data_IF_725277770957
#
_entry.id   IF_725277770957
#
_cell.length_a   1.000
_cell.length_b   1.000
_cell.length_c   1.000
_cell.angle_alpha   90.00
_cell.angle_beta   90.00
_cell.angle_gamma   90.00
#
_symmetry.space_group_name_H-M   'P 1'
#
loop_
_entity.id
_entity.type
_entity.pdbx_description
1 polymer ?
#
# COMPACT_ATOMS: atom_id res chain seq x y z
N UNK A 1 15.56 -4.15 4.54
CA UNK A 1 15.19 -2.62 4.73
C UNK A 1 13.57 -2.55 3.47
N UNK A 2 14.84 -2.10 2.25
CA UNK A 2 13.25 -1.87 1.41
C UNK A 2 12.27 -3.23 0.98
N UNK A 3 12.61 -4.26 1.48
CA UNK A 3 12.26 -5.42 1.12
C UNK A 3 10.89 -5.63 1.95
N UNK A 4 11.14 -5.43 3.47
CA UNK A 4 10.46 -5.87 4.52
C UNK A 4 8.95 -4.38 4.62
N UNK A 5 9.64 -3.08 4.17
CA UNK A 5 8.48 -2.08 3.92
C UNK A 5 7.82 -2.51 2.43
N UNK A 6 8.25 -3.31 1.37
CA UNK A 6 7.67 -3.99 0.13
C UNK A 6 6.76 -5.07 0.40
N UNK A 7 6.87 -5.67 0.77
CA UNK A 7 6.53 -6.82 1.63
C UNK A 7 5.03 -6.81 2.54
N UNK A 8 5.40 -5.82 3.83
CA UNK A 8 4.76 -5.35 4.89
C UNK A 8 3.84 -4.39 3.91
N UNK A 9 3.75 -3.36 3.12
CA UNK A 9 2.68 -2.78 2.91
C UNK A 9 1.97 -4.07 1.70
N UNK A 10 2.50 -4.80 0.95
CA UNK A 10 1.81 -5.61 0.36
C UNK A 10 0.32 -6.42 1.23
N UNK A 11 0.95 -6.93 2.54
CA UNK A 11 0.21 -7.16 3.23
C UNK A 11 -0.85 -6.44 3.64
N UNK A 12 -0.54 -5.29 4.15
CA UNK A 12 -1.57 -4.39 4.42
C UNK A 12 -2.79 -3.70 3.56
N UNK A 13 -2.30 -3.84 2.50
CA UNK A 13 -3.08 -3.09 0.98
C UNK A 13 -3.61 -4.62 0.66
N UNK A 14 -3.43 -5.56 0.81
CA UNK A 14 -4.67 -7.08 0.20
C UNK A 14 -5.53 -6.88 1.91
N UNK A 15 -4.94 -7.05 2.30
CA UNK A 15 -6.07 -7.04 4.28
C UNK A 15 -7.07 -6.26 3.89
N UNK A 16 -6.53 -5.08 3.74
CA UNK A 16 -7.50 -4.00 3.35
C UNK A 16 -8.66 -4.29 2.36
N UNK A 17 -8.06 -4.44 1.05
CA UNK A 17 -8.77 -4.83 0.27
C UNK A 17 -10.37 -5.98 0.27
N UNK A 18 -9.19 -6.81 0.37
CA UNK A 18 -10.07 -7.50 1.14
C UNK A 18 -11.30 -7.52 2.45
N UNK A 19 -10.93 -7.09 3.38
CA UNK A 19 -11.74 -6.57 4.70
C UNK A 19 -12.88 -5.97 4.10
N UNK A 20 -12.99 -4.36 3.00
CA UNK A 20 -13.65 -3.59 1.95
C UNK A 20 -14.55 -4.65 1.10
N UNK A 21 -13.60 -5.64 0.85
CA UNK A 21 -14.78 -6.35 -0.32
C UNK A 21 -15.28 -7.20 0.48
N UNK A 22 -15.28 -7.99 1.53
CA UNK A 22 -15.73 -8.67 2.27
C UNK A 22 -17.16 -8.48 2.71
N UNK A 23 -16.98 -6.98 3.85
CA UNK A 23 -17.86 -6.04 4.40
C UNK A 23 -18.79 -5.53 3.14
N UNK A 24 -18.47 -5.40 1.60
CA UNK A 24 -19.34 -5.07 0.93
C UNK A 24 -19.65 -5.73 0.31
N UNK A 25 -19.68 -7.12 -0.13
CA UNK A 25 -19.95 -8.46 -0.25
C UNK A 25 -21.51 -8.94 0.62
N UNK A 26 -21.24 -8.93 2.20
CA UNK A 26 -22.28 -8.35 3.11
C UNK A 26 -23.17 -7.88 3.17
N UNK A 27 -22.69 -6.59 2.68
CA UNK A 27 -24.22 -5.74 2.96
C UNK A 27 -24.12 -4.53 3.75
N UNK A 28 -22.78 -4.48 4.29
CA UNK A 28 -21.93 -3.70 5.42
C UNK A 28 -22.46 -2.54 4.62
N UNK A 29 -21.57 -2.31 3.69
CA UNK A 29 -21.20 -1.08 2.46
C UNK A 29 -22.69 -0.84 2.17
N UNK A 30 -23.44 -0.82 2.17
CA UNK A 30 -24.96 -0.40 1.45
C UNK A 30 -24.64 0.95 0.99
N UNK A 31 -24.30 1.93 1.57
CA UNK A 31 -23.60 3.23 1.16
C UNK A 31 -22.98 3.18 -0.23
N UNK A 32 -22.01 2.68 -0.42
CA UNK A 32 -21.55 2.35 -1.96
C UNK A 32 -21.88 1.82 -2.58
N UNK A 33 -22.96 0.85 -2.72
CA UNK A 33 -23.48 0.56 -3.36
C UNK A 33 -25.09 1.37 -4.07
N UNK A 34 -25.49 2.09 -3.30
CA UNK A 34 -25.82 3.23 -3.26
C UNK A 34 -25.85 4.27 -3.93
N UNK A 35 -24.55 4.45 -3.48
CA UNK A 35 -23.61 5.93 -4.63
C UNK A 35 -23.11 5.11 -5.92
N UNK A 36 -23.09 4.17 -5.95
CA UNK A 36 -22.47 3.34 -7.19
C UNK A 36 -23.27 2.09 -7.57
N UNK A 37 -23.98 2.03 -8.08
CA UNK A 37 -25.07 1.01 -8.52
C UNK A 37 -24.28 0.25 -9.57
N UNK A 38 -23.37 0.31 -10.07
CA UNK A 38 -22.80 -0.54 -10.86
C UNK A 38 -21.16 -1.58 -10.08
N UNK A 39 -21.12 -0.86 -8.87
CA UNK A 39 -20.43 -1.85 -8.32
C UNK A 39 -20.76 -3.27 -8.02
N UNK A 40 -20.21 -4.22 -8.32
CA UNK A 40 -20.23 -5.79 -8.28
C UNK A 40 -19.29 -6.36 -7.22
N UNK A 41 -19.65 -6.04 -6.12
CA UNK A 41 -18.47 -7.03 -5.14
C UNK A 41 -18.00 -7.98 -5.31
N UNK A 42 -16.75 -8.80 -5.66
CA UNK A 42 -16.98 -10.01 -6.14
C UNK A 42 -15.33 -10.40 -5.42
N UNK A 43 -15.82 -11.02 -4.07
CA UNK A 43 -15.04 -11.60 -2.81
C UNK A 43 -14.48 -13.21 -3.39
N UNK A 44 -13.51 -13.48 -2.32
CA UNK A 44 -12.23 -14.55 -2.30
C UNK A 44 -11.78 -15.00 -1.49
N UNK A 45 -10.70 -14.99 -1.77
CA UNK A 45 -9.64 -15.87 -0.42
C UNK A 45 -8.82 -14.43 -0.18
N UNK A 46 -8.31 -14.03 0.91
CA UNK A 46 -7.19 -13.11 1.05
C UNK A 46 -6.68 -13.10 0.07
N UNK A 47 -5.40 -14.24 -0.21
CA UNK A 47 -4.59 -14.91 -0.82
C UNK A 47 -4.61 -14.43 -2.51
N UNK A 48 -5.70 -14.49 -2.21
CA UNK A 48 -6.16 -13.94 -4.09
C UNK A 48 -5.89 -12.47 -3.92
N UNK A 49 -6.27 -11.74 -3.31
CA UNK A 49 -5.81 -10.25 -3.06
C UNK A 49 -4.34 -9.89 -3.22
N UNK A 50 -3.82 -10.79 -2.80
CA UNK A 50 -2.51 -10.71 -2.06
C UNK A 50 -1.54 -11.20 -3.54
N UNK A 51 -2.19 -12.28 -4.08
CA UNK A 51 -1.58 -12.47 -5.21
C UNK A 51 -2.30 -11.21 -6.58
N UNK A 52 -3.32 -10.87 -6.84
CA UNK A 52 -3.23 -9.48 -7.44
C UNK A 52 -2.25 -7.99 -7.46
N UNK A 53 -1.65 -8.47 -6.64
CA UNK A 53 -0.57 -7.49 -6.50
C UNK A 53 0.64 -7.66 -7.10
N UNK A 54 0.55 -9.48 -7.52
CA UNK A 54 2.46 -9.50 -7.97
C UNK A 54 2.00 -10.12 -9.85
N UNK A 55 0.80 -10.85 -9.65
CA UNK A 55 0.02 -11.86 -10.78
C UNK A 55 -0.87 -11.13 -11.59
N UNK A 56 -0.37 -10.47 -12.80
CA UNK A 56 -1.23 -10.01 -13.98
C UNK A 56 -2.05 -10.55 -14.27
N UNK A 57 -2.10 -12.00 -14.24
CA UNK A 57 -3.38 -13.40 -14.79
C UNK A 57 -4.21 -13.45 -13.13
N UNK A 58 -3.89 -12.90 -12.45
CA UNK A 58 -5.07 -12.89 -11.36
C UNK A 58 -6.14 -12.89 -11.38
N UNK A 59 -7.29 -13.47 -10.86
CA UNK A 59 -8.52 -13.13 -11.46
C UNK A 59 -8.99 -11.51 -10.65
N UNK A 60 -10.16 -10.92 -11.70
CA UNK A 60 -10.07 -9.51 -11.30
C UNK A 60 -10.93 -9.63 -9.74
N UNK A 61 -10.90 -9.38 -9.02
CA UNK A 61 -11.62 -9.45 -7.74
C UNK A 61 -11.73 -8.10 -7.05
N UNK A 62 -12.46 -7.78 -5.91
CA UNK A 62 -12.61 -6.42 -5.92
C UNK A 62 -13.80 -5.67 -5.54
N UNK A 63 -14.19 -4.55 -5.23
CA UNK A 63 -15.37 -3.68 -5.13
C UNK A 63 -16.10 -3.61 -6.70
N UNK A 64 -14.75 -3.09 -7.34
CA UNK A 64 -15.01 -3.09 -9.17
C UNK A 64 -15.11 -4.17 -10.21
N UNK A 65 -14.80 -5.39 -9.51
CA UNK A 65 -15.05 -6.50 -10.12
C UNK A 65 -15.83 -6.76 -10.99
N UNK A 66 -16.09 -7.09 -12.57
CA UNK A 66 -16.82 -6.72 -13.52
C UNK A 66 -17.44 -5.19 -14.32
N UNK A 67 -17.04 -4.53 -13.48
CA UNK A 67 -17.36 -3.59 -13.14
C UNK A 67 -17.29 -2.66 -14.64
N UNK A 68 -18.43 -1.53 -15.27
CA UNK A 68 -18.18 -1.38 -16.24
C UNK A 68 -17.36 -0.02 -15.99
N UNK A 69 -16.88 -0.03 -15.41
CA UNK A 69 -15.90 1.42 -14.89
C UNK A 69 -14.40 1.01 -15.62
N UNK A 70 -14.39 -0.08 -15.45
CA UNK A 70 -12.93 -0.68 -15.72
C UNK A 70 -12.32 -0.53 -16.98
N UNK A 71 -11.12 0.31 -17.31
CA UNK A 71 -10.95 0.88 -18.66
C UNK A 71 -10.18 0.05 -19.58
N UNK A 72 -10.62 -0.20 -20.15
CA UNK A 72 -10.49 -1.04 -21.78
C UNK A 72 -9.36 -0.24 -22.55
N UNK A 73 -8.28 -0.80 -22.56
CA UNK A 73 -7.12 -0.16 -23.15
C UNK A 73 -6.11 -1.21 -23.93
N UNK A 74 -6.32 -1.24 -25.80
CA UNK A 74 -6.17 -2.19 -26.45
C UNK A 74 -7.00 -3.48 -26.67
N UNK A 75 -8.09 -3.51 -26.19
CA UNK A 75 -9.33 -4.29 -26.38
C UNK A 75 -8.77 -5.24 -25.08
N UNK A 76 -7.91 -4.86 -23.88
CA UNK A 76 -7.73 -5.39 -22.69
C UNK A 76 -8.35 -4.93 -21.49
N UNK A 77 -8.71 -5.42 -20.30
CA UNK A 77 -9.70 -5.01 -19.37
C UNK A 77 -8.88 -4.81 -18.93
N UNK A 78 -8.59 -3.35 -17.74
CA UNK A 78 -7.50 -3.39 -16.64
C UNK A 78 -8.59 -3.15 -15.76
N UNK A 79 -7.96 -4.11 -14.29
CA UNK A 79 -9.27 -3.98 -12.97
C UNK A 79 -8.84 -2.94 -12.46
N UNK A 80 -9.69 -1.87 -12.01
CA UNK A 80 -9.53 -0.64 -11.02
C UNK A 80 -9.25 -1.42 -9.75
N UNK A 81 -9.62 -1.95 -9.42
CA UNK A 81 -9.43 -2.57 -7.88
C UNK A 81 -7.83 -3.22 -7.81
N UNK A 82 -7.27 -3.31 -9.01
CA UNK A 82 -5.89 -3.76 -8.81
C UNK A 82 -4.94 -2.64 -8.97
N UNK A 83 -5.60 -1.33 -9.91
CA UNK A 83 -5.02 -0.05 -10.12
C UNK A 83 -5.05 0.07 -8.45
N UNK A 84 -6.05 0.58 -8.07
CA UNK A 84 -5.93 0.98 -6.58
C UNK A 84 -5.04 0.56 -5.38
N UNK A 85 -5.03 -0.87 -5.46
CA UNK A 85 -4.08 -2.16 -4.30
C UNK A 85 -2.74 -1.66 -4.78
N UNK A 86 -2.15 -2.05 -6.31
CA UNK A 86 -0.43 -0.99 -6.52
C UNK A 86 -0.27 0.24 -5.95
N UNK A 87 -1.67 1.00 -6.13
CA UNK A 87 -1.17 2.53 -5.90
C UNK A 87 -1.31 2.49 -4.67
N UNK A 88 -2.18 1.90 -3.65
CA UNK A 88 -1.92 1.57 -2.03
C UNK A 88 -0.76 1.66 -1.71
N UNK A 89 -0.21 0.17 -2.20
CA UNK A 89 0.70 -0.29 -1.37
C UNK A 89 1.94 0.00 -1.94
N UNK A 90 2.32 1.02 -3.09
CA UNK A 90 3.58 1.88 -3.47
C UNK A 90 3.62 2.98 -2.16
N UNK A 91 2.20 3.64 -2.11
CA UNK A 91 2.02 4.29 -0.75
C UNK A 91 2.68 4.01 0.58
N UNK A 92 2.08 2.94 0.99
CA UNK A 92 2.53 1.86 2.37
C UNK A 92 4.15 1.96 1.95
N UNK A 93 4.64 1.42 0.91
CA UNK A 93 6.26 1.05 0.72
C UNK A 93 6.90 2.38 0.43
N UNK A 94 6.95 3.36 0.23
CA UNK A 94 6.97 4.46 0.16
C UNK A 94 6.94 5.24 1.95
N UNK A 95 6.05 5.22 2.13
CA UNK A 95 6.43 5.57 3.66
C UNK A 95 6.94 4.61 4.67
N UNK A 96 6.41 3.70 4.47
CA UNK A 96 7.60 2.52 5.40
C UNK A 96 9.05 2.82 5.37
N UNK A 97 9.67 2.64 3.97
CA UNK A 97 10.64 2.95 3.56
C UNK A 97 11.09 4.57 4.01
N UNK A 98 10.29 5.74 3.92
CA UNK A 98 10.57 6.65 4.34
C UNK A 98 10.96 6.89 6.59
N UNK A 99 10.00 6.16 6.54
CA UNK A 99 9.94 6.00 8.26
C UNK A 99 11.40 5.07 8.28
N UNK A 100 11.31 4.19 8.29
CA UNK A 100 12.69 3.11 7.93
C UNK A 100 13.82 3.89 7.97
N UNK A 101 14.17 4.93 6.72
CA UNK A 101 15.71 5.53 6.69
C UNK A 101 15.53 6.96 7.40
N UNK A 102 14.74 7.50 7.76
CA UNK A 102 14.62 8.24 8.66
C UNK A 102 15.40 7.61 10.48
N UNK A 103 14.44 6.28 11.02
CA UNK A 103 15.20 5.72 11.85
C UNK A 103 16.67 5.02 11.94
N UNK A 104 17.16 4.70 10.81
CA UNK A 104 18.55 4.61 10.37
C UNK A 104 19.75 5.67 10.18
N UNK A 105 18.61 6.95 10.00
CA UNK A 105 20.00 7.85 10.07
C UNK A 105 20.58 8.09 11.83
N UNK A 106 21.61 7.55 11.92
CA UNK A 106 22.88 7.89 13.17
C UNK A 106 22.21 9.74 13.55
N UNK A 107 22.15 10.11 14.68
CA UNK A 107 22.11 11.21 15.03
C UNK A 107 23.59 11.66 14.74
N UNK A 108 23.63 12.85 13.81
CA UNK A 108 24.82 13.38 13.30
C UNK A 108 25.73 13.14 14.24
N UNK A 109 26.88 12.72 13.87
CA UNK A 109 28.15 12.72 15.05
C UNK A 109 28.46 13.94 15.26
N UNK A 110 28.09 14.18 16.51
CA UNK A 110 28.83 15.70 17.07
C UNK A 110 30.03 15.48 17.15
N UNK A 111 30.27 16.72 16.41
CA UNK A 111 31.61 16.60 16.02
C UNK A 111 32.45 17.04 17.32
N UNK A 112 33.23 16.13 18.04
CA UNK A 112 33.99 16.11 19.05
C UNK A 112 35.23 17.36 18.48
N UNK A 113 35.15 17.60 16.90
CA UNK A 113 35.65 18.86 16.83
C UNK A 113 35.66 20.16 17.36
N UNK A 114 34.38 20.40 17.85
CA UNK A 114 33.72 21.53 18.55
C UNK A 114 34.24 22.02 20.02
N UNK A 115 35.32 20.93 21.20
CA UNK A 115 35.72 20.92 22.01
C UNK A 115 36.50 21.83 22.33
N UNK A 116 36.54 23.21 22.62
CA UNK A 116 37.36 24.20 22.53
C UNK A 116 38.48 23.80 23.60
N UNK A 117 39.93 23.92 22.99
CA UNK A 117 41.03 23.39 24.04
C UNK A 117 40.89 24.49 25.14
N UNK A 118 40.83 24.32 26.19
CA UNK A 118 40.39 24.73 27.89
C UNK A 118 41.68 24.29 28.45
N UNK A 119 42.63 24.51 27.61
CA UNK A 119 44.05 23.81 28.24
C UNK A 119 45.16 24.77 28.00
N UNK A 120 45.57 25.46 29.03
CA UNK A 120 47.07 25.86 29.27
C UNK A 120 46.94 27.75 28.98
N UNK A 121 46.49 28.01 29.63
CA UNK A 121 47.05 29.53 29.91
C UNK A 121 48.15 29.51 31.15
N UNK A 122 49.36 29.78 30.93
CA UNK A 122 50.49 29.63 31.65
C UNK A 122 50.64 30.66 32.68
N UNK A 123 50.74 30.58 34.40
CA UNK A 123 50.36 31.48 34.91
C UNK A 123 51.80 31.99 35.67
#
# INVERSE_FOLDING_TARGET
ALISAAIGGAFCTSALAFAVTDLAEKGYLTFLTNALPALQPQGGTWVDFFDMLWSPEAPALGLFAGSKYNPVVEGRVYSIDRMADVGLWLIFFVVGSAVQLRRLRPPAVEDESRKPLLGELPR
#
